data_IF_248467342957
#
_entry.id   IF_248467342957
#
_cell.length_a   1.000
_cell.length_b   1.000
_cell.length_c   1.000
_cell.angle_alpha   90.00
_cell.angle_beta   90.00
_cell.angle_gamma   90.00
#
_symmetry.space_group_name_H-M   'P 1'
#
loop_
_entity.id
_entity.type
_entity.pdbx_description
1 polymer ?
#
# COMPACT_ATOMS: atom_id res chain seq x y z
N UNK A 1 29.90 2.49 15.98
CA UNK A 1 28.86 2.12 15.72
C UNK A 1 28.11 3.91 15.09
N UNK A 2 28.69 4.74 15.05
CA UNK A 2 28.72 6.15 14.19
C UNK A 2 28.04 6.83 14.32
N UNK A 3 27.40 7.02 15.74
CA UNK A 3 26.05 7.65 15.82
C UNK A 3 26.35 9.07 15.80
N UNK A 4 26.47 10.47 15.51
CA UNK A 4 26.01 11.50 15.51
C UNK A 4 24.95 12.16 16.03
N UNK A 5 25.40 12.33 17.33
CA UNK A 5 24.68 13.24 18.50
C UNK A 5 24.72 15.14 18.74
N UNK A 6 23.60 15.62 17.71
CA UNK A 6 23.24 16.77 18.08
C UNK A 6 23.35 17.80 18.96
N UNK A 7 23.97 18.72 19.58
CA UNK A 7 23.14 19.56 20.77
C UNK A 7 22.56 21.18 20.51
N UNK A 8 21.85 21.52 21.15
CA UNK A 8 21.62 22.37 20.19
C UNK A 8 22.14 24.03 20.96
N UNK A 9 22.76 24.67 20.91
CA UNK A 9 23.69 25.94 21.69
C UNK A 9 22.89 27.17 21.41
N UNK A 10 21.80 27.57 22.13
CA UNK A 10 21.02 28.95 22.28
C UNK A 10 21.97 29.89 21.82
N UNK A 11 23.16 30.33 22.65
CA UNK A 11 24.36 31.25 22.55
C UNK A 11 25.07 31.59 21.85
N UNK A 12 24.86 30.13 20.83
CA UNK A 12 26.28 30.59 19.79
C UNK A 12 25.28 30.95 18.16
N UNK A 13 24.67 31.85 17.77
CA UNK A 13 24.15 32.22 16.63
C UNK A 13 25.16 32.89 15.82
N UNK A 14 25.24 32.02 14.53
CA UNK A 14 25.81 32.49 13.26
C UNK A 14 24.69 33.81 12.57
N UNK A 15 25.33 34.38 11.85
CA UNK A 15 24.25 35.19 10.97
C UNK A 15 25.20 35.22 9.53
N UNK A 16 24.76 34.74 8.27
CA UNK A 16 25.28 35.03 6.92
C UNK A 16 24.45 35.55 5.80
N UNK A 17 24.76 36.44 5.65
CA UNK A 17 24.31 37.18 4.48
C UNK A 17 24.30 36.48 3.02
N UNK A 18 22.98 36.16 2.61
CA UNK A 18 22.44 35.89 1.49
C UNK A 18 21.55 36.35 0.68
N UNK A 19 21.03 36.28 -0.35
CA UNK A 19 20.37 37.22 -1.72
C UNK A 19 18.85 36.14 -1.43
N UNK A 20 18.95 34.58 -1.17
CA UNK A 20 17.95 33.79 -1.56
C UNK A 20 18.56 32.85 -0.86
N UNK A 21 17.64 31.52 0.23
CA UNK A 21 18.23 30.15 0.45
C UNK A 21 17.07 29.38 -0.36
N UNK A 22 17.62 28.18 -0.10
CA UNK A 22 16.74 27.13 -0.73
C UNK A 22 17.03 25.75 -0.08
N UNK A 23 16.04 25.52 1.09
CA UNK A 23 15.80 24.41 2.11
C UNK A 23 15.62 22.95 1.29
N UNK A 24 16.45 22.23 0.88
CA UNK A 24 16.44 20.55 0.75
C UNK A 24 16.92 19.69 1.48
N UNK A 25 15.83 19.59 2.66
CA UNK A 25 15.65 18.25 3.78
C UNK A 25 15.07 17.41 3.37
N UNK A 26 14.59 17.17 2.28
CA UNK A 26 13.54 16.19 2.05
C UNK A 26 11.97 16.09 1.91
N UNK A 27 11.47 15.25 2.10
CA UNK A 27 9.93 15.33 2.29
C UNK A 27 9.59 13.99 3.09
N UNK A 28 8.33 14.29 3.89
CA UNK A 28 8.26 13.08 4.48
C UNK A 28 6.52 12.55 3.96
N UNK A 29 6.35 11.56 4.43
CA UNK A 29 5.00 11.41 3.25
C UNK A 29 4.02 11.89 4.40
N UNK A 30 2.33 12.32 3.35
CA UNK A 30 1.87 12.83 4.09
C UNK A 30 0.57 11.63 4.48
N UNK A 31 0.44 12.38 5.80
CA UNK A 31 -0.89 11.10 6.23
C UNK A 31 -2.09 11.23 6.04
N UNK A 32 -2.65 12.09 5.17
CA UNK A 32 -4.11 12.24 4.62
C UNK A 32 -4.49 10.81 3.56
N UNK A 33 -3.69 10.18 3.20
CA UNK A 33 -4.03 8.89 2.00
C UNK A 33 -4.25 8.02 3.34
N UNK A 34 -4.18 7.99 4.56
CA UNK A 34 -4.38 6.72 5.19
C UNK A 34 -5.11 7.31 6.63
N UNK A 35 -4.94 8.30 6.87
CA UNK A 35 -5.96 8.65 7.67
C UNK A 35 -7.78 8.63 7.73
N UNK A 36 -7.51 8.30 6.60
CA UNK A 36 -9.44 7.69 6.10
C UNK A 36 -9.97 6.46 6.14
N UNK A 37 -8.65 5.64 6.00
CA UNK A 37 -8.77 4.01 5.85
C UNK A 37 -8.00 3.46 6.38
N UNK A 38 -8.82 2.45 7.84
CA UNK A 38 -7.77 2.14 9.16
C UNK A 38 -7.73 0.97 8.94
N UNK A 39 -7.94 0.07 7.50
CA UNK A 39 -7.67 -0.67 6.93
C UNK A 39 -6.09 -0.84 6.65
N UNK A 40 -5.51 0.33 6.15
CA UNK A 40 -4.19 0.45 5.52
C UNK A 40 -3.55 0.58 6.83
N UNK A 41 -2.25 0.24 7.54
CA UNK A 41 -1.15 0.43 8.10
C UNK A 41 -0.25 0.95 7.45
N UNK A 42 0.28 1.78 8.68
CA UNK A 42 1.89 2.99 8.30
C UNK A 42 2.43 2.77 9.61
N UNK A 43 3.76 2.39 9.14
CA UNK A 43 4.99 2.13 10.35
C UNK A 43 5.31 3.78 11.07
N UNK A 44 5.96 3.54 11.77
CA UNK A 44 6.35 5.35 12.73
C UNK A 44 6.81 6.29 11.62
N UNK A 45 7.44 5.76 10.55
CA UNK A 45 7.98 7.18 10.01
C UNK A 45 6.57 7.43 9.14
N UNK A 46 5.53 6.91 8.84
CA UNK A 46 4.15 7.34 8.15
C UNK A 46 4.00 6.46 6.77
N UNK A 47 5.34 5.56 6.56
CA UNK A 47 4.88 4.86 5.25
C UNK A 47 4.28 3.66 5.43
N UNK A 48 3.23 3.69 4.02
CA UNK A 48 2.45 2.10 4.23
C UNK A 48 3.19 1.02 3.74
N UNK A 49 2.81 -0.03 5.03
CA UNK A 49 3.20 -1.15 5.28
C UNK A 49 2.63 -2.10 4.37
N UNK A 50 3.63 -2.71 3.33
CA UNK A 50 3.25 -4.03 2.30
C UNK A 50 3.92 -4.98 2.64
N UNK A 51 3.78 -6.12 2.16
CA UNK A 51 3.91 -7.27 1.46
C UNK A 51 5.26 -7.32 0.51
N UNK A 52 6.12 -8.01 -0.03
CA UNK A 52 7.14 -8.47 -0.73
C UNK A 52 6.15 -7.73 -2.19
N UNK A 53 5.07 -8.60 -2.55
CA UNK A 53 4.39 -8.23 -3.61
C UNK A 53 3.55 -7.15 -3.73
N UNK A 54 4.10 -5.86 -2.91
CA UNK A 54 3.48 -4.67 -2.60
C UNK A 54 1.85 -4.35 -2.21
N UNK A 55 1.24 -5.91 -2.00
CA UNK A 55 -0.03 -5.72 -0.77
C UNK A 55 0.00 -4.97 0.28
N UNK A 56 -1.12 -3.44 0.28
CA UNK A 56 -1.02 -3.50 1.61
C UNK A 56 -1.64 -4.36 2.64
N UNK A 57 -2.46 -4.26 4.21
CA UNK A 57 -2.79 -5.05 5.36
C UNK A 57 -4.42 -4.98 4.10
N UNK A 58 -5.12 -3.87 3.50
CA UNK A 58 -6.33 -4.19 3.27
C UNK A 58 -6.53 -4.79 2.01
N UNK A 59 -7.20 -5.96 1.99
CA UNK A 59 -7.28 -6.86 1.13
C UNK A 59 -7.45 -6.16 -0.44
N UNK A 60 -7.10 -6.67 -1.45
CA UNK A 60 -7.12 -5.52 -3.12
C UNK A 60 -6.71 -4.45 -3.18
N UNK A 61 -5.86 -3.98 -2.05
CA UNK A 61 -5.50 -2.83 -2.17
C UNK A 61 -3.40 -2.52 -2.35
N UNK A 62 -2.86 -2.25 -3.59
CA UNK A 62 -1.63 -2.96 -3.65
C UNK A 62 -0.89 -0.87 -3.45
N UNK A 63 0.42 -1.06 -2.92
CA UNK A 63 0.88 0.14 -2.77
C UNK A 63 2.83 0.22 -3.09
N UNK A 64 3.46 1.03 -3.90
CA UNK A 64 4.58 1.03 -4.46
C UNK A 64 5.08 2.48 -4.42
N UNK A 65 6.62 2.37 -4.54
CA UNK A 65 7.52 3.95 -4.38
C UNK A 65 7.56 4.05 -3.07
N UNK A 66 8.05 5.54 -3.07
CA UNK A 66 8.18 6.43 -2.30
C UNK A 66 7.49 6.61 -1.04
N UNK A 67 6.20 6.48 -0.73
CA UNK A 67 5.25 6.09 -0.19
C UNK A 67 5.15 4.88 0.72
N UNK A 68 5.73 3.98 0.62
CA UNK A 68 6.58 2.52 0.77
C UNK A 68 8.25 2.53 1.05
N UNK A 69 9.06 3.04 -0.01
CA UNK A 69 10.45 2.92 0.41
C UNK A 69 10.52 4.05 1.48
N UNK A 70 10.27 5.08 1.43
CA UNK A 70 10.76 6.65 1.36
C UNK A 70 11.59 7.00 0.34
N UNK A 71 12.48 7.65 0.19
CA UNK A 71 13.42 8.59 -1.34
C UNK A 71 14.29 7.70 -1.50
N UNK A 72 14.05 6.99 -2.96
CA UNK A 72 14.70 6.05 -3.38
C UNK A 72 15.06 6.53 -4.91
N UNK A 73 15.60 5.83 -5.58
CA UNK A 73 16.25 6.04 -7.35
C UNK A 73 14.79 5.48 -8.16
N UNK A 74 14.60 6.39 -9.31
CA UNK A 74 13.42 5.97 -10.11
C UNK A 74 13.78 4.69 -10.69
N UNK A 75 14.61 3.69 -10.85
CA UNK A 75 14.76 3.08 -11.60
C UNK A 75 13.93 1.69 -10.18
N UNK A 76 14.77 2.10 -8.91
CA UNK A 76 13.73 1.23 -7.84
C UNK A 76 12.75 1.00 -7.85
N UNK A 77 12.41 2.40 -8.06
CA UNK A 77 10.68 2.86 -7.93
C UNK A 77 10.17 1.67 -8.89
N UNK A 78 10.38 2.10 -10.31
CA UNK A 78 9.80 1.44 -11.28
C UNK A 78 9.90 0.14 -11.28
N UNK A 79 11.12 -0.52 -11.21
CA UNK A 79 11.32 -2.27 -10.94
C UNK A 79 10.62 -2.76 -9.58
N UNK A 80 9.92 -1.98 -8.55
CA UNK A 80 9.29 -2.22 -7.70
C UNK A 80 7.96 -2.22 -8.45
N UNK A 81 7.33 -1.02 -8.93
CA UNK A 81 6.01 -1.11 -9.67
C UNK A 81 5.51 -2.42 -10.68
N UNK A 82 6.94 -2.76 -11.31
CA UNK A 82 6.91 -3.61 -12.37
C UNK A 82 6.36 -4.89 -11.76
N UNK A 83 7.04 -5.36 -10.75
CA UNK A 83 6.32 -6.80 -10.21
C UNK A 83 5.04 -6.39 -8.99
N UNK A 84 4.46 -5.32 -8.48
CA UNK A 84 3.63 -5.15 -8.29
C UNK A 84 2.50 -5.36 -9.33
N UNK A 85 2.61 -4.75 -10.61
CA UNK A 85 1.65 -4.90 -11.30
C UNK A 85 1.09 -6.27 -11.90
N UNK A 86 2.60 -7.30 -11.69
CA UNK A 86 2.09 -8.48 -12.51
C UNK A 86 1.50 -9.30 -11.15
N UNK A 87 1.52 -8.71 -9.77
CA UNK A 87 0.86 -9.35 -8.89
C UNK A 87 -0.64 -8.56 -8.75
N UNK A 88 -1.19 -7.49 -9.31
CA UNK A 88 -2.16 -6.80 -9.42
C UNK A 88 -2.77 -7.80 -10.35
N UNK A 89 -2.56 -8.46 -11.39
CA UNK A 89 -3.48 -8.71 -12.36
C UNK A 89 -3.44 -10.57 -12.33
N UNK A 90 -2.34 -11.09 -11.31
CA UNK A 90 -2.53 -12.23 -10.54
C UNK A 90 -4.03 -12.64 -9.84
N UNK A 91 -4.21 -11.18 -8.91
CA UNK A 91 -5.27 -11.19 -8.07
C UNK A 91 -6.30 -11.49 -8.61
N UNK A 92 -6.55 -10.33 -9.55
CA UNK A 92 -7.74 -9.94 -10.21
C UNK A 92 -8.28 -11.36 -11.02
N UNK A 93 -7.00 -11.97 -11.87
CA UNK A 93 -7.59 -13.26 -12.29
C UNK A 93 -8.04 -14.49 -11.71
N UNK A 94 -7.58 -14.55 -10.16
CA UNK A 94 -7.71 -15.14 -9.55
C UNK A 94 -9.31 -14.83 -8.22
N UNK A 95 -9.47 -14.04 -8.32
CA UNK A 95 -10.78 -13.09 -7.95
C UNK A 95 -12.23 -13.24 -9.02
N UNK A 96 -11.28 -13.39 -10.08
CA UNK A 96 -12.50 -13.67 -11.45
C UNK A 96 -13.05 -15.17 -11.05
N UNK A 97 -12.03 -16.34 -11.08
CA UNK A 97 -12.18 -17.36 -10.82
C UNK A 97 -13.06 -18.15 -9.21
N UNK A 98 -12.66 -17.34 -8.28
CA UNK A 98 -13.62 -17.03 -7.04
C UNK A 98 -14.83 -17.16 -7.49
N UNK A 99 -14.94 -15.81 -7.96
CA UNK A 99 -16.81 -15.48 -8.31
C UNK A 99 -17.11 -16.53 -9.09
N UNK A 100 -16.96 -16.83 -10.09
CA UNK A 100 -16.95 -17.61 -11.04
C UNK A 100 -17.70 -19.59 -10.56
N UNK A 101 -16.76 -19.79 -9.23
CA UNK A 101 -17.26 -21.07 -8.76
C UNK A 101 -18.14 -20.84 -7.41
N UNK A 102 -18.10 -19.67 -7.31
CA UNK A 102 -19.30 -19.38 -6.02
C UNK A 102 -20.67 -19.82 -6.69
N UNK A 103 -20.61 -18.88 -7.74
CA UNK A 103 -21.98 -18.52 -8.29
C UNK A 103 -22.43 -19.99 -9.40
N UNK A 104 -21.29 -20.95 -9.91
CA UNK A 104 -21.98 -22.29 -9.91
C UNK A 104 -22.86 -23.30 -8.72
N UNK A 105 -22.02 -23.02 -7.62
CA UNK A 105 -22.28 -23.71 -6.27
C UNK A 105 -23.84 -22.96 -5.95
N UNK A 106 -23.97 -22.08 -6.30
CA UNK A 106 -25.42 -21.45 -6.03
C UNK A 106 -26.12 -21.63 -6.61
N UNK A 107 -26.08 -21.49 -8.29
CA UNK A 107 -26.84 -22.19 -9.00
C UNK A 107 -27.15 -23.72 -9.02
N UNK A 108 -26.28 -24.80 -8.45
CA UNK A 108 -26.83 -25.98 -7.87
C UNK A 108 -27.13 -26.37 -7.08
N UNK A 109 -27.23 -25.52 -5.93
CA UNK A 109 -28.15 -25.80 -4.88
C UNK A 109 -29.40 -25.24 -5.11
N UNK A 110 -29.86 -24.27 -5.88
CA UNK A 110 -31.02 -24.18 -5.73
C UNK A 110 -31.30 -25.05 -6.92
N UNK A 111 -30.83 -25.68 -7.97
CA UNK A 111 -31.43 -26.46 -8.93
C UNK A 111 -32.01 -27.86 -7.88
N UNK A 112 -31.11 -28.32 -7.22
CA UNK A 112 -31.69 -29.27 -5.90
C UNK A 112 -32.94 -29.15 -4.91
N UNK A 113 -33.17 -27.73 -4.95
CA UNK A 113 -34.23 -27.40 -3.54
C UNK A 113 -35.38 -27.07 -5.18
N UNK A 114 -35.32 -26.56 -5.88
CA UNK A 114 -36.41 -26.90 -6.61
C UNK A 114 -37.09 -28.08 -7.33
N UNK A 115 -36.27 -28.96 -7.27
CA UNK A 115 -36.41 -30.79 -7.41
C UNK A 115 -36.84 -30.87 -6.11
N UNK A 116 -36.34 -31.08 -5.31
CA UNK A 116 -37.12 -31.42 -3.84
C UNK A 116 -38.40 -30.97 -3.70
N UNK A 117 -38.80 -29.92 -4.31
CA UNK A 117 -40.52 -28.90 -4.15
C UNK A 117 -40.97 -29.56 -4.82
N UNK A 118 -41.06 -30.08 -6.42
CA UNK A 118 -41.46 -31.10 -7.00
C UNK A 118 -42.14 -32.34 -7.12
N UNK A 119 -41.19 -32.73 -6.08
CA UNK A 119 -41.48 -34.69 -5.82
C UNK A 119 -42.42 -34.27 -4.51
N UNK A 120 -42.89 -33.06 -3.58
CA UNK A 120 -43.51 -33.06 -2.78
C UNK A 120 -45.31 -32.48 -3.11
N UNK A 121 -45.26 -32.36 -4.47
CA UNK A 121 -46.63 -31.60 -5.18
C UNK A 121 -47.57 -33.20 -5.60
#
# INVERSE_FOLDING_TARGET
DGELTYTYNEKEKEFHEVDTIIIAVSQGPRSNIVSRDKEIKVDDRGLIVTRADGSTTKDGVFSGGDVVTGARTVVEAVKGAKNIAEKMDEYLIIKEKEEIEKNKIIENNNLEENDVENIKS
#
